data_IF_205459395214
#
_entry.id   IF_205459395214
#
_cell.length_a   1.000
_cell.length_b   1.000
_cell.length_c   1.000
_cell.angle_alpha   90.00
_cell.angle_beta   90.00
_cell.angle_gamma   90.00
#
_symmetry.space_group_name_H-M   'P 1'
#
loop_
_entity.id
_entity.type
_entity.pdbx_description
1 polymer ?
#
# COMPACT_ATOMS: atom_id res chain seq x y z
N UNK A 1 -62.19 20.58 51.52
CA UNK A 1 -61.51 21.56 50.46
C UNK A 1 -60.63 20.53 49.90
N UNK A 2 -60.85 20.42 48.59
CA UNK A 2 -59.71 19.57 47.58
C UNK A 2 -59.54 17.92 47.54
N UNK A 3 -59.69 17.16 46.74
CA UNK A 3 -60.00 16.99 45.71
C UNK A 3 -59.20 15.84 45.12
N UNK A 4 -59.58 14.52 45.31
CA UNK A 4 -59.30 13.42 44.52
C UNK A 4 -59.45 13.85 43.02
N UNK A 5 -58.30 13.49 41.97
CA UNK A 5 -58.29 13.24 40.94
C UNK A 5 -57.73 11.81 40.25
N UNK A 6 -58.81 11.03 39.72
CA UNK A 6 -59.02 9.87 38.96
C UNK A 6 -57.93 9.84 37.78
N UNK A 7 -57.92 8.42 37.16
CA UNK A 7 -57.06 8.54 36.29
C UNK A 7 -57.01 8.70 34.75
N UNK A 8 -56.49 9.06 33.95
CA UNK A 8 -56.77 8.63 32.62
C UNK A 8 -56.25 8.31 31.72
N UNK A 9 -56.36 6.77 31.84
CA UNK A 9 -55.66 6.00 30.77
C UNK A 9 -56.19 6.12 29.12
N UNK A 10 -55.08 6.69 28.51
CA UNK A 10 -55.67 6.02 27.04
C UNK A 10 -53.54 5.71 26.19
N UNK A 11 -54.03 4.12 26.20
CA UNK A 11 -53.74 3.64 25.03
C UNK A 11 -52.14 2.86 24.41
N UNK A 12 -51.65 1.91 23.95
CA UNK A 12 -50.52 1.36 23.78
C UNK A 12 -50.16 1.29 22.19
N UNK A 13 -49.00 2.17 21.85
CA UNK A 13 -48.35 1.41 20.16
C UNK A 13 -47.80 0.27 20.68
N UNK A 14 -47.83 -0.39 19.31
CA UNK A 14 -47.73 -1.67 19.65
C UNK A 14 -46.60 -2.22 18.84
N UNK A 15 -45.44 -3.14 19.43
CA UNK A 15 -44.42 -4.08 18.38
C UNK A 15 -44.85 -4.63 17.04
N UNK A 16 -44.08 -3.85 16.66
CA UNK A 16 -44.14 -4.21 15.14
C UNK A 16 -42.93 -4.82 14.88
N UNK A 17 -42.12 -6.23 15.15
CA UNK A 17 -41.85 -7.22 14.23
C UNK A 17 -41.84 -7.41 13.19
N UNK A 18 -40.77 -6.54 12.74
CA UNK A 18 -41.00 -7.36 10.97
C UNK A 18 -39.03 -7.68 10.49
N UNK A 19 -39.18 -9.18 10.82
CA UNK A 19 -38.78 -10.03 10.18
C UNK A 19 -38.73 -9.62 8.30
N UNK A 20 -37.37 -8.87 7.85
CA UNK A 20 -37.36 -8.55 7.04
C UNK A 20 -35.53 -9.01 6.16
N UNK A 21 -36.10 -10.05 6.30
CA UNK A 21 -34.93 -10.71 5.44
C UNK A 21 -34.93 -10.55 3.84
N UNK A 22 -34.30 -9.38 3.57
CA UNK A 22 -34.52 -9.01 2.25
C UNK A 22 -33.38 -10.11 1.49
N UNK A 23 -34.21 -11.08 0.47
CA UNK A 23 -33.14 -12.13 0.06
C UNK A 23 -32.77 -11.19 -1.48
N UNK A 24 -31.50 -11.22 -1.10
CA UNK A 24 -31.03 -10.25 -2.60
C UNK A 24 -31.04 -11.80 -4.02
N UNK A 25 -31.85 -11.00 -5.09
CA UNK A 25 -31.31 -12.09 -6.13
C UNK A 25 -30.24 -12.27 -6.91
N UNK A 26 -30.02 -13.66 -6.55
CA UNK A 26 -28.64 -14.11 -7.35
C UNK A 26 -29.10 -14.53 -8.70
N UNK A 27 -28.63 -13.03 -9.34
CA UNK A 27 -28.52 -13.29 -10.67
C UNK A 27 -27.37 -12.71 -11.40
N UNK A 28 -26.52 -13.57 -12.45
CA UNK A 28 -25.64 -12.84 -13.05
C UNK A 28 -23.81 -13.64 -13.01
N UNK A 29 -23.45 -14.57 -13.71
CA UNK A 29 -23.04 -15.35 -14.05
C UNK A 29 -22.38 -13.95 -15.38
N UNK A 30 -21.27 -13.03 -14.78
CA UNK A 30 -20.86 -12.17 -16.27
C UNK A 30 -18.99 -12.58 -16.13
N UNK A 31 -19.17 -14.14 -17.08
CA UNK A 31 -18.19 -14.14 -17.84
C UNK A 31 -17.34 -12.70 -18.38
N UNK A 32 -15.83 -12.91 -18.62
CA UNK A 32 -15.29 -12.04 -19.22
C UNK A 32 -15.71 -12.52 -20.74
N UNK A 33 -16.39 -11.57 -21.62
CA UNK A 33 -16.12 -11.23 -22.94
C UNK A 33 -14.43 -11.67 -23.39
N UNK A 34 -14.01 -12.62 -24.31
CA UNK A 34 -13.11 -12.83 -24.77
C UNK A 34 -13.55 -12.06 -25.92
N UNK A 35 -12.91 -10.77 -26.21
CA UNK A 35 -12.43 -10.11 -27.52
C UNK A 35 -11.68 -10.86 -28.35
N UNK A 36 -11.95 -11.72 -29.48
CA UNK A 36 -11.68 -12.11 -30.37
C UNK A 36 -11.48 -11.15 -31.60
N UNK A 37 -10.50 -10.22 -32.10
CA UNK A 37 -10.58 -9.36 -33.05
C UNK A 37 -9.01 -9.07 -32.92
N UNK A 38 -7.83 -9.15 -33.97
CA UNK A 38 -7.77 -10.34 -34.79
C UNK A 38 -6.13 -10.17 -35.11
N UNK A 39 -5.27 -11.22 -35.77
CA UNK A 39 -4.06 -10.64 -35.91
C UNK A 39 -3.66 -9.97 -37.39
N UNK A 40 -2.64 -8.74 -37.34
CA UNK A 40 -2.31 -8.05 -37.92
C UNK A 40 -1.21 -8.68 -38.99
N UNK A 41 -1.88 -9.05 -40.00
CA UNK A 41 -1.27 -9.79 -41.29
C UNK A 41 -0.36 -9.28 -41.83
N UNK A 42 1.44 -9.49 -41.08
CA UNK A 42 2.07 -9.57 -42.04
C UNK A 42 2.63 -10.65 -43.04
N UNK A 43 2.49 -10.13 -43.81
CA UNK A 43 3.08 -11.32 -45.03
C UNK A 43 4.75 -11.06 -44.97
N UNK A 44 5.23 -12.07 -44.64
CA UNK A 44 6.51 -12.61 -44.47
C UNK A 44 6.95 -14.12 -45.55
N UNK A 45 7.67 -14.23 -46.42
CA UNK A 45 7.75 -15.17 -47.23
C UNK A 45 8.64 -16.52 -46.44
N UNK A 46 7.82 -17.24 -47.12
CA UNK A 46 8.21 -19.09 -46.79
C UNK A 46 9.49 -18.97 -47.72
N UNK A 47 10.71 -19.29 -47.40
CA UNK A 47 11.90 -20.10 -47.55
C UNK A 47 12.53 -20.62 -47.07
N UNK A 48 12.54 -22.11 -47.42
CA UNK A 48 13.21 -23.37 -47.37
C UNK A 48 13.93 -23.59 -46.33
N UNK A 49 13.46 -24.87 -45.44
CA UNK A 49 14.14 -25.73 -44.54
C UNK A 49 15.61 -26.05 -45.18
N UNK A 50 16.33 -26.07 -43.88
CA UNK A 50 17.62 -26.90 -43.97
C UNK A 50 18.03 -27.34 -42.34
N UNK A 51 17.80 -29.12 -42.19
CA UNK A 51 17.73 -29.74 -40.91
C UNK A 51 19.52 -29.72 -40.31
N UNK A 52 19.55 -30.26 -38.86
CA UNK A 52 20.72 -30.36 -38.19
C UNK A 52 21.71 -29.70 -37.22
N UNK A 53 22.20 -29.93 -36.24
CA UNK A 53 21.62 -31.18 -35.35
C UNK A 53 21.51 -30.36 -33.90
N UNK A 54 20.80 -31.28 -32.98
CA UNK A 54 21.14 -31.10 -31.02
C UNK A 54 22.48 -31.81 -30.58
N UNK A 55 23.38 -30.31 -30.10
CA UNK A 55 24.36 -30.87 -29.40
C UNK A 55 25.17 -29.87 -28.88
N UNK A 56 25.02 -28.89 -27.70
CA UNK A 56 25.85 -28.31 -26.94
C UNK A 56 24.91 -27.80 -25.50
N UNK A 57 25.92 -28.36 -24.30
CA UNK A 57 25.44 -28.46 -23.13
C UNK A 57 25.71 -27.02 -22.96
N UNK A 58 24.90 -26.31 -22.00
CA UNK A 58 25.19 -25.65 -21.23
C UNK A 58 24.33 -25.57 -19.83
N UNK A 59 25.66 -25.96 -18.88
CA UNK A 59 25.36 -25.90 -17.51
C UNK A 59 24.27 -24.94 -17.27
N UNK A 60 23.54 -25.38 -16.32
CA UNK A 60 22.44 -24.17 -15.36
C UNK A 60 23.53 -24.35 -14.07
N UNK A 61 24.20 -23.23 -14.38
CA UNK A 61 24.40 -22.50 -12.99
C UNK A 61 23.59 -22.60 -11.96
N UNK A 62 23.02 -23.90 -11.13
CA UNK A 62 22.70 -23.42 -9.72
C UNK A 62 23.14 -22.22 -8.91
N UNK A 63 22.73 -21.19 -8.59
CA UNK A 63 23.26 -20.29 -7.22
C UNK A 63 22.63 -21.23 -6.50
N UNK A 64 23.97 -21.84 -5.67
CA UNK A 64 23.85 -22.22 -3.93
C UNK A 64 23.65 -20.96 -3.17
N UNK A 65 22.39 -20.68 -3.02
CA UNK A 65 21.80 -19.61 -2.45
C UNK A 65 22.17 -20.24 -0.48
N UNK A 66 23.72 -20.05 -0.27
CA UNK A 66 23.92 -20.16 1.06
C UNK A 66 23.40 -18.79 2.01
N UNK A 67 22.07 -19.68 2.54
CA UNK A 67 21.38 -18.43 3.55
C UNK A 67 22.24 -18.47 5.10
N UNK A 68 22.79 -17.20 4.69
CA UNK A 68 23.56 -16.58 5.92
C UNK A 68 22.36 -15.52 6.39
N UNK A 69 22.34 -16.40 7.75
CA UNK A 69 21.12 -15.98 8.74
C UNK A 69 21.95 -14.79 9.44
N UNK A 70 20.83 -13.76 9.41
CA UNK A 70 20.85 -12.34 9.09
C UNK A 70 20.60 -11.95 10.82
N UNK A 71 21.49 -11.55 11.25
CA UNK A 71 21.88 -11.32 12.62
C UNK A 71 20.55 -10.44 13.47
N UNK A 72 20.14 -10.13 14.60
CA UNK A 72 18.94 -10.03 15.62
C UNK A 72 19.41 -8.06 15.26
N UNK A 73 20.47 -7.55 15.11
CA UNK A 73 21.21 -6.12 15.31
C UNK A 73 20.88 -5.81 13.97
N UNK A 74 21.12 -6.94 12.87
CA UNK A 74 20.82 -6.35 11.01
C UNK A 74 18.93 -5.99 11.10
N UNK A 75 18.60 -6.56 11.98
CA UNK A 75 16.94 -6.43 12.17
C UNK A 75 16.58 -4.79 12.12
N UNK A 76 17.18 -4.40 13.26
CA UNK A 76 17.13 -2.87 13.64
C UNK A 76 18.04 -1.94 12.59
N UNK A 77 17.04 -1.09 12.05
CA UNK A 77 17.93 -0.10 10.92
C UNK A 77 16.69 1.13 10.40
N UNK A 78 17.74 1.78 10.60
CA UNK A 78 17.30 3.43 10.39
C UNK A 78 18.12 4.26 9.46
N UNK A 79 17.29 4.62 7.99
CA UNK A 79 17.51 5.26 7.08
C UNK A 79 17.13 6.30 6.76
N UNK A 80 17.42 7.27 6.28
CA UNK A 80 17.13 8.26 5.75
C UNK A 80 17.24 8.03 3.97
N UNK A 81 15.98 8.61 3.52
CA UNK A 81 15.52 8.14 1.96
C UNK A 81 14.92 9.86 1.55
N UNK A 82 15.13 10.07 -0.08
CA UNK A 82 14.20 10.61 -0.82
C UNK A 82 13.50 10.15 -1.66
N UNK A 83 11.88 10.63 -0.93
CA UNK A 83 11.13 9.87 -2.18
C UNK A 83 10.37 10.69 -2.99
N UNK A 84 10.26 10.37 -4.52
CA UNK A 84 10.04 11.34 -5.54
C UNK A 84 8.76 11.02 -5.61
N UNK A 85 7.89 11.56 -4.72
CA UNK A 85 6.09 11.36 -4.74
C UNK A 85 5.94 12.12 -6.15
N UNK A 86 6.18 13.11 -6.97
CA UNK A 86 5.72 13.36 -7.70
C UNK A 86 5.59 12.27 -9.15
N UNK A 87 6.63 11.12 -9.32
CA UNK A 87 6.54 10.08 -10.00
C UNK A 87 5.27 9.18 -9.91
N UNK A 88 4.37 9.08 -8.59
CA UNK A 88 4.05 8.24 -7.93
C UNK A 88 2.44 8.57 -8.14
N UNK A 89 1.76 10.03 -8.02
CA UNK A 89 1.18 10.93 -8.20
C UNK A 89 0.67 11.43 -9.57
N UNK A 90 1.82 10.99 -10.81
CA UNK A 90 1.71 11.54 -11.49
C UNK A 90 0.56 11.04 -12.79
N UNK A 91 -0.72 11.70 -13.19
CA UNK A 91 -1.66 11.09 -13.96
C UNK A 91 -2.79 10.61 -13.42
N UNK A 92 -2.69 10.81 -12.01
CA UNK A 92 -4.02 11.34 -10.61
C UNK A 92 -4.88 12.21 -11.07
N UNK A 93 -6.04 11.65 -10.38
CA UNK A 93 -7.28 12.83 -10.38
C UNK A 93 -6.91 14.36 -9.51
N UNK A 94 -6.57 15.22 -9.59
CA UNK A 94 -6.04 16.11 -8.44
C UNK A 94 -6.66 16.16 -6.81
N UNK A 95 -7.94 15.60 -6.63
CA UNK A 95 -9.08 15.47 -5.52
C UNK A 95 -8.21 13.98 -4.86
N UNK A 96 -7.14 13.48 -5.31
CA UNK A 96 -6.73 11.87 -4.61
C UNK A 96 -5.23 12.12 -4.66
N UNK A 97 -4.57 13.05 -4.93
CA UNK A 97 -2.68 13.20 -4.67
C UNK A 97 -2.46 13.39 -3.96
N UNK A 98 -2.97 13.92 -2.84
CA UNK A 98 -2.22 14.11 -1.15
C UNK A 98 -2.73 12.68 -0.41
N UNK A 99 -4.08 11.66 -0.59
CA UNK A 99 -4.13 10.70 0.00
C UNK A 99 -3.56 9.65 -1.00
N UNK A 100 -3.11 9.59 -2.04
CA UNK A 100 -2.53 8.59 -2.83
C UNK A 100 -0.76 8.74 -2.19
N UNK A 101 -0.46 9.97 -2.10
CA UNK A 101 1.14 10.40 -1.74
C UNK A 101 1.10 9.43 -0.22
N UNK A 102 0.31 9.68 0.55
CA UNK A 102 0.60 8.75 1.77
C UNK A 102 0.49 7.34 1.84
N UNK A 103 -0.19 6.77 0.64
CA UNK A 103 -0.26 5.62 0.24
C UNK A 103 0.95 5.29 -0.21
N UNK A 104 1.40 6.00 -1.28
CA UNK A 104 2.69 5.93 -2.16
C UNK A 104 3.85 5.63 -0.77
N UNK A 105 3.92 6.05 0.38
CA UNK A 105 5.21 6.73 1.32
C UNK A 105 4.93 5.00 1.97
N UNK A 106 3.71 5.00 2.36
CA UNK A 106 3.41 3.68 3.12
C UNK A 106 3.83 2.43 2.45
N UNK A 107 3.99 2.43 1.04
CA UNK A 107 4.33 1.18 0.29
C UNK A 107 5.58 1.34 -0.23
N UNK A 108 6.25 2.44 0.21
CA UNK A 108 7.99 3.08 -0.23
C UNK A 108 7.86 2.05 1.36
N UNK A 109 7.89 2.32 2.42
CA UNK A 109 8.08 1.80 3.27
C UNK A 109 8.27 0.32 3.50
N UNK A 110 6.93 -0.40 3.25
CA UNK A 110 7.06 -1.90 3.05
C UNK A 110 7.58 -2.33 2.15
N UNK A 111 8.20 -1.62 1.14
CA UNK A 111 8.80 -2.32 -0.04
C UNK A 111 10.52 -2.12 0.35
N UNK A 112 10.85 -1.12 1.24
CA UNK A 112 11.83 -1.07 1.20
C UNK A 112 12.55 -1.76 2.84
N UNK A 113 11.68 -1.87 3.47
CA UNK A 113 11.96 -2.65 5.23
C UNK A 113 11.81 -3.93 5.02
N UNK A 114 10.60 -4.32 4.57
CA UNK A 114 10.25 -6.00 4.35
C UNK A 114 9.13 -5.69 5.30
N UNK A 115 8.20 -4.84 5.97
CA UNK A 115 6.98 -4.98 7.48
C UNK A 115 6.18 -4.42 6.68
N UNK A 116 4.67 -4.89 7.05
CA UNK A 116 3.84 -4.96 6.79
C UNK A 116 2.86 -3.89 7.75
N UNK A 117 3.46 -3.85 8.80
CA UNK A 117 2.88 -2.46 9.94
C UNK A 117 3.42 -1.63 9.40
N UNK A 118 3.05 -0.16 9.12
CA UNK A 118 3.76 0.78 8.74
C UNK A 118 3.22 2.39 9.56
N UNK A 119 3.77 2.65 10.67
CA UNK A 119 3.32 4.03 11.38
C UNK A 119 4.00 4.69 10.66
N UNK A 120 2.72 6.18 10.74
CA UNK A 120 2.91 7.59 9.74
C UNK A 120 3.38 8.35 10.98
N UNK A 121 4.39 9.29 10.82
CA UNK A 121 4.69 10.26 12.28
C UNK A 121 3.03 11.32 11.85
N UNK A 122 2.44 12.20 12.34
CA UNK A 122 1.87 13.25 12.27
C UNK A 122 2.62 14.64 11.35
N UNK A 123 3.99 14.86 12.01
CA UNK A 123 4.47 15.28 10.84
C UNK A 123 4.70 15.54 9.88
N UNK A 124 5.01 14.39 9.91
CA UNK A 124 5.18 14.05 8.01
C UNK A 124 3.60 13.98 7.54
N UNK A 125 2.62 13.79 8.36
CA UNK A 125 1.18 14.12 7.69
C UNK A 125 1.12 14.92 7.32
N UNK A 126 1.44 16.53 8.10
CA UNK A 126 0.96 17.69 8.20
C UNK A 126 1.93 18.36 7.04
N UNK A 127 3.30 17.54 6.61
CA UNK A 127 3.90 18.23 5.31
C UNK A 127 3.14 17.97 4.30
N UNK A 128 2.74 16.95 4.11
CA UNK A 128 2.03 16.12 2.78
C UNK A 128 1.18 16.86 3.04
N UNK A 129 0.30 17.20 3.55
CA UNK A 129 -0.94 18.42 3.51
C UNK A 129 -0.52 19.50 3.12
N UNK A 130 0.41 19.76 3.97
CA UNK A 130 0.88 21.30 4.08
C UNK A 130 0.50 22.58 2.36
N UNK A 131 0.10 22.02 1.32
CA UNK A 131 -0.34 22.43 0.45
C UNK A 131 -1.25 22.12 -0.30
N UNK A 132 -2.23 21.32 0.29
CA UNK A 132 -3.55 20.85 0.21
C UNK A 132 -3.69 19.74 -0.09
N UNK A 133 -5.23 19.15 -0.81
CA UNK A 133 -5.62 18.12 -1.61
C UNK A 133 -4.39 17.69 -3.26
N UNK A 134 -4.33 18.85 -3.57
CA UNK A 134 -4.34 19.00 -5.03
C UNK A 134 -2.78 19.35 -5.19
N UNK A 135 -2.01 19.41 -4.64
CA UNK A 135 -0.83 19.59 -4.89
C UNK A 135 -0.10 18.86 -3.47
N UNK A 136 0.96 18.48 -3.77
CA UNK A 136 2.13 17.59 -2.54
C UNK A 136 3.12 18.07 -3.10
N UNK A 137 3.73 17.97 -1.56
CA UNK A 137 5.73 17.92 -2.41
C UNK A 137 6.16 17.29 -3.64
N UNK A 138 6.76 17.81 -4.06
CA UNK A 138 7.53 17.07 -5.38
C UNK A 138 8.62 15.80 -4.87
N UNK A 139 9.08 16.00 -3.95
CA UNK A 139 10.31 15.24 -3.52
C UNK A 139 9.80 15.70 -2.35
N UNK A 140 10.24 14.20 -0.94
CA UNK A 140 10.25 14.58 0.93
C UNK A 140 11.32 13.74 0.84
N UNK A 141 11.93 14.09 1.70
CA UNK A 141 12.96 13.54 3.01
C UNK A 141 12.28 12.70 4.23
N UNK A 142 12.50 10.96 4.20
CA UNK A 142 12.09 10.88 5.51
C UNK A 142 13.16 10.07 6.14
N UNK A 143 12.64 10.04 6.74
CA UNK A 143 13.42 8.49 8.14
C UNK A 143 12.72 7.59 8.08
N UNK A 144 13.29 6.52 8.00
CA UNK A 144 12.61 5.20 8.33
C UNK A 144 13.48 4.81 8.89
N UNK A 145 12.42 4.67 10.72
CA UNK A 145 13.18 3.43 11.77
C UNK A 145 12.27 1.83 11.75
N UNK A 146 13.23 1.06 11.26
CA UNK A 146 12.52 -0.04 11.48
C UNK A 146 12.79 -0.75 13.20
N UNK A 147 11.79 -0.40 14.22
CA UNK A 147 11.84 -0.90 15.10
C UNK A 147 10.97 -2.14 15.89
N UNK A 148 11.65 -2.85 16.84
CA UNK A 148 10.62 -3.93 17.15
C UNK A 148 9.41 -3.33 18.48
N UNK A 149 8.76 -4.25 18.24
CA UNK A 149 7.14 -4.00 19.09
C UNK A 149 7.55 -4.69 20.76
N UNK A 150 7.21 -4.19 21.23
CA UNK A 150 6.97 -4.30 22.68
C UNK A 150 5.71 -5.22 23.48
N UNK A 151 4.70 -4.82 23.10
CA UNK A 151 3.51 -5.82 22.72
C UNK A 151 3.27 -7.43 22.41
N UNK A 152 3.11 -8.28 23.43
CA UNK A 152 2.86 -9.68 23.02
C UNK A 152 1.90 -10.00 22.17
N UNK A 153 0.88 -9.22 22.09
CA UNK A 153 -0.22 -9.46 21.24
C UNK A 153 -0.21 -9.17 19.58
N UNK A 154 1.09 -8.46 19.37
CA UNK A 154 1.20 -7.92 18.09
C UNK A 154 1.07 -8.94 16.84
N UNK A 155 0.48 -8.72 15.78
CA UNK A 155 0.70 -10.08 14.57
C UNK A 155 2.20 -9.94 13.79
N UNK A 156 2.76 -9.12 14.00
CA UNK A 156 4.31 -8.86 13.18
C UNK A 156 5.15 -8.36 14.69
N UNK A 157 6.51 -9.03 14.63
CA UNK A 157 7.48 -8.15 15.46
C UNK A 157 7.85 -7.30 15.27
N UNK A 158 7.74 -6.49 14.16
CA UNK A 158 8.73 -5.39 13.38
C UNK A 158 7.45 -4.80 13.04
N UNK A 159 7.83 -3.10 13.16
CA UNK A 159 7.11 -2.53 12.83
C UNK A 159 8.28 -1.40 12.19
N UNK A 160 7.62 -0.51 11.26
CA UNK A 160 8.51 0.47 10.24
C UNK A 160 7.89 2.05 10.83
N UNK A 161 8.62 2.99 11.42
CA UNK A 161 8.11 4.36 11.48
C UNK A 161 8.96 5.00 10.88
N UNK A 162 7.78 6.58 10.20
CA UNK A 162 8.83 6.95 9.29
C UNK A 162 7.99 8.33 9.61
N UNK A 163 9.23 8.97 9.54
CA UNK A 163 9.44 10.29 10.36
C UNK A 163 9.84 11.42 8.86
N UNK A 164 9.11 12.88 9.63
CA UNK A 164 9.59 14.03 8.58
C UNK A 164 11.08 14.28 8.48
N UNK A 165 12.16 14.58 7.65
CA UNK A 165 13.09 15.29 8.02
C UNK A 165 13.28 16.54 6.92
N UNK A 166 13.26 18.07 7.72
CA UNK A 166 12.75 19.16 7.04
C UNK A 166 14.08 19.20 6.41
N UNK A 167 14.16 19.66 5.26
CA UNK A 167 15.65 20.02 4.50
C UNK A 167 15.57 20.90 3.52
N UNK A 168 16.54 21.78 3.24
CA UNK A 168 16.49 23.00 2.76
C UNK A 168 16.60 22.55 0.89
N UNK A 169 17.45 21.61 0.78
CA UNK A 169 17.39 21.24 -0.58
C UNK A 169 17.90 19.70 -1.13
N UNK A 170 17.61 19.26 -2.01
CA UNK A 170 17.23 17.99 -1.93
C UNK A 170 18.18 17.08 -3.14
N UNK A 171 19.47 17.93 -3.74
CA UNK A 171 20.42 17.92 -4.67
C UNK A 171 22.09 17.17 -3.68
N UNK A 172 21.96 16.37 -4.60
CA UNK A 172 22.83 15.28 -3.62
C UNK A 172 22.97 14.77 -2.94
N UNK A 173 21.67 14.45 -2.17
CA UNK A 173 21.27 13.72 -1.41
C UNK A 173 20.97 12.16 -1.24
N UNK A 174 22.10 11.40 -1.14
CA UNK A 174 22.07 9.60 -1.31
C UNK A 174 20.99 9.12 -0.35
N UNK A 175 20.80 7.96 -0.06
CA UNK A 175 20.06 7.20 0.86
C UNK A 175 21.64 7.25 2.03
N UNK A 176 21.25 7.32 3.74
CA UNK A 176 21.89 7.61 4.38
C UNK A 176 21.59 6.44 5.24
N UNK A 177 22.61 5.83 5.93
CA UNK A 177 22.39 5.17 7.23
C UNK A 177 22.14 5.83 8.49
N UNK A 178 21.51 6.19 9.30
CA UNK A 178 21.51 6.92 10.26
C UNK A 178 21.49 6.27 11.82
N UNK A 179 22.58 5.95 12.29
CA UNK A 179 22.31 5.30 13.78
C UNK A 179 21.65 6.03 15.01
N UNK A 180 20.43 5.92 15.51
CA UNK A 180 19.81 6.67 16.29
C UNK A 180 20.64 6.28 17.45
N UNK A 181 21.16 7.30 18.38
CA UNK A 181 21.68 7.09 19.30
C UNK A 181 20.78 7.12 20.51
#
# INVERSE_FOLDING_TARGET
MGGAGHPSAKGPWPDLFISGTIQCPHLGRDKPRVDAVGPIRCKTKVVDQKTLPLSSIRTAMAKDQKTTKRSTLADVVTREYTIHLHKHVFGRSLRKRTPHAVKAVKAFAEKTMGTKDVRVDPALNKALWSRGVKHTSHRIRVRIARKRNDDEDAKEKLYSYVTYVPVASFKGLETTVVDDE
#
